data_IF_203816791083
#
_entry.id   IF_203816791083
#
_cell.length_a   1.000
_cell.length_b   1.000
_cell.length_c   1.000
_cell.angle_alpha   90.00
_cell.angle_beta   90.00
_cell.angle_gamma   90.00
#
_symmetry.space_group_name_H-M   'P 1'
#
loop_
_entity.id
_entity.type
_entity.pdbx_description
1 polymer ?
#
# COMPACT_ATOMS: atom_id res chain seq x y z
N UNK A 1 -2.88 -0.83 -24.71
CA UNK A 1 -2.55 -2.15 -24.65
C UNK A 1 -4.23 -2.75 -23.32
N UNK A 2 -4.56 -3.60 -23.51
CA UNK A 2 -5.18 -4.44 -22.34
C UNK A 2 -4.38 -5.00 -21.58
N UNK A 3 -4.69 -4.85 -20.31
CA UNK A 3 -3.54 -5.39 -19.72
C UNK A 3 -4.92 -6.85 -18.49
N UNK A 4 -4.42 -7.70 -18.42
CA UNK A 4 -5.18 -9.31 -17.74
C UNK A 4 -4.64 -9.75 -16.73
N UNK A 5 -5.56 -10.20 -15.66
CA UNK A 5 -4.58 -10.92 -14.70
C UNK A 5 -6.35 -12.02 -14.46
N UNK A 6 -6.01 -13.22 -14.34
CA UNK A 6 -7.29 -14.50 -14.92
C UNK A 6 -7.66 -14.58 -15.65
N UNK A 7 -9.03 -13.83 -15.63
CA UNK A 7 -10.02 -13.63 -16.79
C UNK A 7 -10.56 -12.31 -16.42
N UNK A 8 -10.06 -11.24 -15.37
CA UNK A 8 -10.37 -10.01 -15.51
C UNK A 8 -9.70 -9.10 -16.12
N UNK A 9 -10.20 -8.19 -16.33
CA UNK A 9 -8.97 -6.93 -17.28
C UNK A 9 -8.77 -5.97 -15.75
N UNK A 10 -7.71 -5.27 -16.19
CA UNK A 10 -7.43 -4.53 -15.22
C UNK A 10 -7.11 -2.79 -15.94
N UNK A 11 -8.32 -1.99 -15.60
CA UNK A 11 -8.44 -0.84 -15.96
C UNK A 11 -8.06 0.39 -14.94
N UNK A 12 -7.49 -0.06 -13.94
CA UNK A 12 -6.95 1.10 -13.20
C UNK A 12 -5.94 0.03 -12.25
N UNK A 13 -4.77 1.31 -11.36
CA UNK A 13 -3.79 0.80 -10.71
C UNK A 13 -4.62 -0.40 -9.69
N UNK A 14 -5.38 0.62 -9.00
CA UNK A 14 -6.41 -0.87 -7.99
C UNK A 14 -6.73 -2.05 -8.29
N UNK A 15 -7.31 -2.14 -10.04
CA UNK A 15 -7.49 -3.25 -10.35
C UNK A 15 -6.32 -4.19 -10.43
N UNK A 16 -5.19 -3.39 -10.65
CA UNK A 16 -3.98 -4.24 -10.61
C UNK A 16 -3.63 -5.18 -9.02
N UNK A 17 -4.00 -4.31 -7.99
CA UNK A 17 -3.80 -4.88 -6.92
C UNK A 17 -4.52 -6.08 -6.10
N UNK A 18 -6.01 -5.30 -6.95
CA UNK A 18 -7.04 -6.41 -6.53
C UNK A 18 -6.75 -7.55 -7.52
N UNK A 19 -6.48 -7.81 -8.30
CA UNK A 19 -6.21 -8.87 -9.19
C UNK A 19 -5.33 -9.43 -9.27
N UNK A 20 -3.82 -8.72 -8.96
CA UNK A 20 -2.49 -9.34 -9.28
C UNK A 20 -2.67 -10.17 -7.25
N UNK A 21 -2.90 -9.79 -6.91
CA UNK A 21 -2.93 -10.52 -5.51
C UNK A 21 -4.16 -11.38 -4.96
N UNK A 22 -4.99 -11.75 -6.13
CA UNK A 22 -6.04 -12.80 -6.48
C UNK A 22 -6.89 -11.94 -4.45
N UNK A 23 -7.20 -10.76 -4.23
CA UNK A 23 -7.36 -10.78 -2.89
C UNK A 23 -9.19 -10.28 -3.46
N UNK A 24 -9.21 -9.99 -4.24
CA UNK A 24 -10.92 -10.63 -4.75
C UNK A 24 -12.27 -9.41 -3.70
N UNK A 25 -11.14 -8.63 -3.06
CA UNK A 25 -11.57 -7.40 -1.87
C UNK A 25 -10.91 -5.93 -2.27
N UNK A 26 -11.44 -5.06 -1.76
CA UNK A 26 -10.83 -3.48 -1.68
C UNK A 26 -9.60 -3.75 -0.82
N UNK A 27 -8.67 -2.97 -1.98
CA UNK A 27 -7.15 -2.79 -0.49
C UNK A 27 -7.41 -1.68 0.39
N UNK A 28 -8.37 -0.85 0.58
CA UNK A 28 -8.53 0.09 1.54
C UNK A 28 -9.04 -0.87 2.82
N UNK A 29 -9.37 -1.94 2.51
CA UNK A 29 -10.10 -2.75 3.60
C UNK A 29 -8.57 -2.98 4.42
N UNK A 30 -8.01 -3.17 3.61
CA UNK A 30 -6.80 -3.90 4.54
C UNK A 30 -5.81 -2.93 4.60
N UNK A 31 -5.61 -1.81 3.71
CA UNK A 31 -4.41 -0.63 4.23
C UNK A 31 -4.73 0.46 5.07
N UNK A 32 -6.35 0.31 5.36
CA UNK A 32 -6.83 1.54 5.47
C UNK A 32 -7.57 2.54 4.18
N UNK A 33 -8.54 3.43 4.64
CA UNK A 33 -8.70 4.29 3.75
C UNK A 33 -7.82 5.14 3.86
N UNK A 34 -7.68 5.94 2.16
CA UNK A 34 -7.16 7.09 2.23
C UNK A 34 -7.86 8.43 2.82
N UNK A 35 -8.99 8.54 3.14
CA UNK A 35 -9.50 9.46 3.94
C UNK A 35 -8.86 9.36 5.76
N UNK A 36 -9.37 9.89 6.87
CA UNK A 36 -9.17 9.52 8.37
C UNK A 36 -10.30 8.78 8.44
N UNK A 37 -10.11 7.87 9.33
CA UNK A 37 -11.09 6.98 10.06
C UNK A 37 -11.13 7.21 11.24
N UNK A 38 -12.45 7.25 12.03
CA UNK A 38 -12.66 7.42 13.52
C UNK A 38 -11.64 5.94 13.96
N UNK A 39 -12.07 5.74 15.21
CA UNK A 39 -11.57 4.78 16.13
C UNK A 39 -12.89 3.56 15.99
N UNK A 40 -13.99 3.56 16.10
CA UNK A 40 -15.08 2.93 15.72
C UNK A 40 -14.94 1.90 14.69
N UNK A 41 -14.85 3.37 12.98
CA UNK A 41 -14.83 3.13 12.00
C UNK A 41 -13.14 1.54 11.49
N UNK A 42 -11.86 1.96 12.49
CA UNK A 42 -11.40 1.20 12.32
C UNK A 42 -11.30 0.29 13.04
N UNK A 43 -12.05 0.12 13.85
CA UNK A 43 -12.43 -1.16 14.84
C UNK A 43 -13.20 -2.33 13.78
N UNK A 44 -14.13 -1.49 13.37
CA UNK A 44 -14.93 -2.06 12.16
C UNK A 44 -14.70 -2.63 10.97
N UNK A 45 -13.30 -2.10 10.97
CA UNK A 45 -12.75 -2.52 9.44
C UNK A 45 -12.22 -3.95 9.70
N UNK A 46 -11.16 -3.69 11.00
CA UNK A 46 -10.03 -4.60 11.50
C UNK A 46 -11.18 -5.76 11.95
N UNK A 47 -12.41 -6.17 12.11
CA UNK A 47 -13.59 -7.02 12.65
C UNK A 47 -13.83 -7.49 11.59
N UNK A 48 -14.11 -7.14 9.75
CA UNK A 48 -14.55 -7.74 8.75
C UNK A 48 -13.59 -8.01 8.36
N UNK A 49 -12.28 -7.58 8.01
CA UNK A 49 -11.05 -8.43 7.78
C UNK A 49 -10.73 -9.43 8.17
N UNK A 50 -11.10 -9.87 10.17
CA UNK A 50 -10.59 -10.70 10.56
C UNK A 50 -11.76 -11.72 10.21
N UNK A 51 -12.96 -11.89 10.08
CA UNK A 51 -14.06 -12.62 9.65
C UNK A 51 -13.57 -13.09 7.78
N UNK A 52 -13.14 -12.09 7.04
CA UNK A 52 -12.90 -12.50 5.68
C UNK A 52 -11.63 -13.50 5.83
N UNK A 53 -10.65 -12.90 6.62
CA UNK A 53 -9.46 -14.34 6.96
C UNK A 53 -9.90 -15.41 7.33
N UNK A 54 -11.16 -15.93 8.55
CA UNK A 54 -11.74 -16.68 8.95
C UNK A 54 -12.14 -18.04 7.86
N UNK A 55 -12.90 -16.83 7.22
CA UNK A 55 -14.13 -17.32 5.96
C UNK A 55 -12.93 -17.69 4.50
N UNK A 56 -12.14 -16.91 4.97
CA UNK A 56 -10.91 -17.44 3.58
C UNK A 56 -9.40 -17.31 3.87
N UNK A 57 -9.15 -18.37 4.40
CA UNK A 57 -7.47 -18.44 4.78
C UNK A 57 -6.58 -18.32 3.44
N UNK A 58 -7.23 -18.54 2.70
CA UNK A 58 -6.20 -18.24 1.31
C UNK A 58 -5.56 -16.97 1.24
N UNK A 59 -6.36 -15.95 1.21
CA UNK A 59 -6.50 -14.52 1.64
C UNK A 59 -5.28 -14.05 2.35
N UNK A 60 -4.66 -15.44 3.25
CA UNK A 60 -3.58 -14.80 4.04
C UNK A 60 -2.60 -14.23 3.49
N UNK A 61 -1.88 -15.23 2.76
CA UNK A 61 -0.89 -14.66 2.03
C UNK A 61 -0.41 -13.46 1.07
N UNK A 62 -1.38 -13.64 0.47
CA UNK A 62 -1.78 -11.78 -0.58
C UNK A 62 -2.13 -11.00 0.35
N UNK A 63 -2.85 -10.97 1.22
CA UNK A 63 -2.39 -9.34 2.12
C UNK A 63 -1.47 -9.42 2.80
N UNK A 64 -0.61 -10.32 2.91
CA UNK A 64 0.68 -9.83 3.34
C UNK A 64 1.80 -9.91 2.41
N UNK A 65 1.68 -9.99 1.26
CA UNK A 65 2.29 -9.72 -0.05
C UNK A 65 1.93 -8.38 -0.06
N UNK A 66 0.75 -7.65 -0.17
CA UNK A 66 0.61 -6.54 0.29
C UNK A 66 0.47 -5.15 0.92
N UNK A 67 0.53 -6.00 2.20
CA UNK A 67 1.14 -5.39 3.32
C UNK A 67 3.03 -4.74 3.22
N UNK A 68 3.37 -5.50 2.94
CA UNK A 68 5.07 -5.62 2.55
C UNK A 68 5.11 -4.95 1.34
N UNK A 69 4.43 -4.71 0.65
CA UNK A 69 4.89 -3.45 -0.53
C UNK A 69 4.39 -2.33 -0.20
N UNK A 70 3.70 -2.30 0.64
CA UNK A 70 3.01 -0.97 1.33
C UNK A 70 4.08 -0.57 2.28
N UNK A 71 4.89 -1.08 3.43
CA UNK A 71 6.04 -0.85 3.70
C UNK A 71 7.25 -0.55 3.00
N UNK A 72 7.73 -1.37 1.70
CA UNK A 72 8.76 -0.84 1.13
C UNK A 72 8.45 0.29 0.40
N UNK A 73 7.18 0.68 0.02
CA UNK A 73 6.75 2.10 -0.79
C UNK A 73 7.13 3.06 0.03
N UNK A 74 6.18 2.61 1.25
CA UNK A 74 6.33 4.05 2.27
C UNK A 74 8.11 4.33 3.06
N UNK A 75 9.22 3.30 3.37
CA UNK A 75 10.23 2.94 3.31
C UNK A 75 10.97 4.41 2.49
N UNK A 76 10.81 3.30 1.11
CA UNK A 76 11.29 4.91 0.00
C UNK A 76 10.87 6.09 -0.05
N UNK A 77 9.78 6.57 0.47
CA UNK A 77 9.57 7.41 0.50
C UNK A 77 9.57 8.55 1.42
N UNK A 78 10.02 8.20 3.00
CA UNK A 78 10.28 8.32 3.97
C UNK A 78 12.07 8.11 3.57
N UNK A 79 12.45 7.70 3.11
CA UNK A 79 14.22 7.79 3.48
C UNK A 79 15.05 8.29 2.05
N UNK A 80 14.40 9.06 1.45
CA UNK A 80 14.83 10.27 0.42
C UNK A 80 14.96 11.52 1.47
N UNK A 81 16.72 11.17 1.66
CA UNK A 81 17.34 11.89 2.32
C UNK A 81 17.93 13.30 0.73
N UNK A 82 17.07 14.37 1.03
CA UNK A 82 17.32 15.38 0.49
C UNK A 82 19.13 15.61 0.69
N UNK A 83 19.95 15.43 -0.62
CA UNK A 83 21.49 15.74 -0.31
C UNK A 83 21.30 17.34 0.67
N UNK A 84 22.41 17.58 1.47
CA UNK A 84 22.60 18.45 2.05
C UNK A 84 23.16 19.73 1.09
N UNK A 85 22.60 20.85 0.73
CA UNK A 85 23.04 21.82 0.15
C UNK A 85 24.61 22.09 0.64
N UNK A 86 25.72 21.49 -0.11
CA UNK A 86 26.89 22.14 0.46
C UNK A 86 26.88 23.77 0.18
N UNK A 87 26.71 23.93 1.09
CA UNK A 87 27.20 25.24 2.07
C UNK A 87 28.54 26.45 1.33
N UNK A 88 29.12 26.42 -0.17
CA UNK A 88 29.83 27.06 -0.45
C UNK A 88 30.60 28.10 0.56
N UNK A 89 31.69 27.52 1.64
CA UNK A 89 32.36 28.76 2.06
C UNK A 89 33.42 29.53 1.32
N UNK A 90 33.23 30.48 0.74
CA UNK A 90 33.71 31.91 0.35
C UNK A 90 35.06 31.89 1.27
N UNK A 91 36.42 31.05 0.46
CA UNK A 91 37.36 31.41 1.13
C UNK A 91 38.11 32.91 0.70
N UNK A 92 38.32 33.72 2.22
CA UNK A 92 38.55 34.84 1.49
C UNK A 92 39.90 35.02 1.80
N UNK A 93 40.58 34.76 0.82
CA UNK A 93 42.27 35.01 1.06
C UNK A 93 42.40 36.52 1.40
N UNK A 94 43.11 36.85 2.41
CA UNK A 94 43.95 38.15 2.40
C UNK A 94 44.86 38.85 1.54
#
# INVERSE_FOLDING_TARGET
>A
MRAFIGTHEVLTTDDLVELALGLGTDPELWLGPHTTETAEERAARLDAGADILADDPELAAPVTALAVAAIETYAACTTRRVPAARRGGKQVTA
#
